data_IF_877341364129
#
_entry.id   IF_877341364129
#
_cell.length_a   1.000
_cell.length_b   1.000
_cell.length_c   1.000
_cell.angle_alpha   90.00
_cell.angle_beta   90.00
_cell.angle_gamma   90.00
#
_symmetry.space_group_name_H-M   'P 1'
#
loop_
_entity.id
_entity.type
_entity.pdbx_description
1 polymer ?
#
# COMPACT_ATOMS: atom_id res chain seq x y z
N UNK A 1 -19.23 2.41 12.38
CA UNK A 1 -19.66 1.62 11.40
C UNK A 1 -18.03 1.44 11.07
N UNK A 2 -18.71 0.08 10.41
CA UNK A 2 -17.66 -0.79 10.22
C UNK A 2 -16.95 -0.49 9.17
N UNK A 3 -15.32 -0.01 8.46
CA UNK A 3 -14.74 0.51 7.21
C UNK A 3 -14.27 -0.85 6.64
N UNK A 4 -15.51 -1.84 5.98
CA UNK A 4 -15.36 -1.97 4.73
C UNK A 4 -16.02 -2.43 3.58
N UNK A 5 -15.06 -2.87 2.66
CA UNK A 5 -15.88 -3.69 1.44
C UNK A 5 -16.22 -4.93 1.33
N UNK A 6 -16.67 -5.05 0.45
CA UNK A 6 -17.27 -6.65 -0.03
C UNK A 6 -17.12 -6.67 -1.77
N UNK A 7 -16.37 -7.19 -1.94
CA UNK A 7 -16.28 -7.31 -3.48
C UNK A 7 -15.77 -8.60 -4.08
N UNK A 8 -16.26 -9.16 -5.51
CA UNK A 8 -16.06 -10.25 -6.17
C UNK A 8 -14.21 -10.19 -6.57
N UNK A 9 -14.06 -11.44 -6.76
CA UNK A 9 -12.13 -11.47 -6.84
C UNK A 9 -11.99 -10.97 -7.85
N UNK A 10 -12.64 -11.25 -8.53
CA UNK A 10 -12.43 -10.45 -10.44
C UNK A 10 -12.24 -8.68 -10.83
N UNK A 11 -13.00 -8.23 -9.60
CA UNK A 11 -12.97 -6.55 -9.55
C UNK A 11 -11.25 -6.27 -9.52
N UNK A 12 -11.45 -5.56 -10.19
CA UNK A 12 -10.65 -4.31 -10.79
C UNK A 12 -9.78 -3.59 -9.69
N UNK A 13 -8.50 -3.70 -9.05
CA UNK A 13 -7.98 -2.24 -8.26
C UNK A 13 -8.47 -0.76 -8.19
N UNK A 14 -8.86 -0.37 -10.15
CA UNK A 14 -8.82 0.27 -10.15
C UNK A 14 -10.58 1.25 -10.05
N UNK A 15 -11.18 -0.02 -10.21
CA UNK A 15 -12.89 -0.10 -9.80
C UNK A 15 -13.06 0.35 -8.21
N UNK A 16 -12.16 -0.54 -7.73
CA UNK A 16 -11.93 -0.50 -6.29
C UNK A 16 -12.08 1.30 -5.37
N UNK A 17 -11.40 1.54 -6.19
CA UNK A 17 -10.14 2.79 -5.60
C UNK A 17 -11.17 4.31 -6.11
N UNK A 18 -11.91 4.03 -7.70
CA UNK A 18 -12.81 4.75 -7.66
C UNK A 18 -13.89 4.87 -7.00
N UNK A 19 -14.32 3.70 -6.52
CA UNK A 19 -15.92 3.22 -5.49
C UNK A 19 -15.19 3.65 -3.75
N UNK A 20 -14.28 3.43 -3.25
CA UNK A 20 -13.93 4.21 -2.34
C UNK A 20 -13.61 5.85 -2.39
N UNK A 21 -13.17 6.20 -3.39
CA UNK A 21 -13.14 8.07 -3.35
C UNK A 21 -14.19 8.52 -2.87
N UNK A 22 -15.30 8.14 -3.97
CA UNK A 22 -16.37 8.83 -3.34
C UNK A 22 -17.22 8.20 -2.32
N UNK A 23 -16.42 7.90 -1.05
CA UNK A 23 -16.73 8.16 0.30
C UNK A 23 -15.32 8.38 0.89
N UNK A 24 -14.77 8.99 0.40
CA UNK A 24 -13.48 9.37 1.06
C UNK A 24 -12.58 8.90 1.73
N UNK A 25 -12.59 7.58 1.33
CA UNK A 25 -11.96 6.07 1.82
C UNK A 25 -10.58 5.55 0.64
N UNK A 26 -10.08 4.54 0.98
CA UNK A 26 -8.89 3.95 0.48
C UNK A 26 -8.36 2.41 0.89
N UNK A 27 -7.80 1.78 0.39
CA UNK A 27 -7.14 0.46 0.59
C UNK A 27 -5.64 1.25 1.19
N UNK A 28 -5.76 0.51 2.57
CA UNK A 28 -4.70 0.87 3.25
C UNK A 28 -3.22 0.14 2.74
N UNK A 29 -3.63 -0.80 1.95
CA UNK A 29 -2.12 -1.45 1.36
C UNK A 29 -1.97 -0.89 -0.34
N UNK A 30 -1.31 -0.58 -1.11
CA UNK A 30 -0.78 0.14 -2.05
C UNK A 30 -0.32 -0.98 -3.01
N UNK A 31 -1.24 -1.32 -3.64
CA UNK A 31 -0.49 -2.75 -4.86
C UNK A 31 -0.05 -1.97 -6.35
N UNK A 32 1.15 -2.22 -6.64
CA UNK A 32 1.43 -1.93 -7.84
C UNK A 32 0.64 -2.37 -8.86
N UNK A 33 0.77 -1.44 -10.06
CA UNK A 33 0.62 -2.01 -11.15
C UNK A 33 1.50 -2.82 -12.05
N UNK A 34 1.39 -3.83 -12.73
CA UNK A 34 2.66 -4.64 -13.31
C UNK A 34 1.95 -4.72 -14.59
N UNK A 35 0.99 -4.11 -15.27
CA UNK A 35 0.07 -4.32 -16.56
C UNK A 35 1.30 -4.12 -17.42
N UNK A 36 2.33 -3.14 -17.20
CA UNK A 36 3.47 -2.75 -18.41
C UNK A 36 4.61 -3.58 -18.74
N UNK A 37 4.45 -4.71 -17.95
CA UNK A 37 5.41 -5.93 -17.73
C UNK A 37 4.95 -6.97 -19.11
N UNK A 38 3.48 -6.76 -19.35
CA UNK A 38 2.65 -7.79 -20.30
C UNK A 38 2.11 -7.07 -21.33
N UNK A 39 2.54 -5.99 -22.04
CA UNK A 39 2.06 -5.19 -22.69
C UNK A 39 0.45 -5.04 -22.78
N UNK A 40 0.05 -5.26 -21.92
CA UNK A 40 -1.35 -4.49 -21.95
C UNK A 40 -1.63 -3.47 -20.95
N UNK A 41 -2.41 -2.78 -21.40
CA UNK A 41 -3.61 -1.51 -20.25
C UNK A 41 -2.97 -2.22 -18.99
N UNK A 42 -2.44 -0.83 -18.57
CA UNK A 42 -2.34 -0.30 -17.10
C UNK A 42 -4.04 -0.21 -16.57
N UNK A 43 -3.99 -1.60 -16.05
CA UNK A 43 -5.65 -1.75 -14.86
C UNK A 43 -5.89 -1.83 -13.57
N UNK A 44 -4.62 -2.12 -13.17
CA UNK A 44 -4.03 -2.28 -11.39
C UNK A 44 -4.33 -3.98 -10.75
N UNK A 45 -4.82 -4.26 -11.94
CA UNK A 45 -4.90 -6.14 -11.92
C UNK A 45 -6.25 -5.98 -11.03
N UNK A 46 -6.64 -7.26 -10.47
CA UNK A 46 -7.88 -7.54 -9.37
C UNK A 46 -7.53 -7.66 -8.06
N UNK A 47 -8.40 -7.77 -6.94
CA UNK A 47 -8.33 -7.47 -5.81
C UNK A 47 -7.93 -9.00 -5.57
N UNK A 48 -8.41 -10.23 -6.50
CA UNK A 48 -8.24 -11.56 -5.95
C UNK A 48 -6.63 -11.81 -6.53
N UNK A 49 -6.09 -11.13 -7.46
CA UNK A 49 -4.83 -11.44 -7.72
C UNK A 49 -3.90 -10.57 -6.77
N UNK A 50 -4.21 -9.33 -6.52
CA UNK A 50 -3.41 -9.20 -5.15
C UNK A 50 -3.72 -9.57 -3.67
N UNK A 51 -4.56 -10.20 -3.46
CA UNK A 51 -4.53 -10.98 -1.98
C UNK A 51 -4.10 -12.45 -2.12
N UNK A 52 -4.11 -13.41 -3.59
CA UNK A 52 -3.46 -14.59 -3.71
C UNK A 52 -1.68 -13.99 -3.48
N UNK A 53 -1.21 -12.92 -3.82
CA UNK A 53 0.22 -13.06 -3.82
C UNK A 53 0.69 -12.40 -2.66
N UNK A 54 -0.21 -11.59 -1.27
CA UNK A 54 -0.23 -10.24 -0.60
C UNK A 54 0.54 -9.36 -1.16
N UNK A 55 0.35 -9.09 -2.48
CA UNK A 55 1.26 -7.57 -2.42
C UNK A 55 0.67 -6.32 -2.00
N UNK A 56 1.70 -5.64 -1.40
CA UNK A 56 1.90 -4.49 -1.13
C UNK A 56 2.77 -3.81 -1.46
N UNK A 57 2.40 -2.47 -1.38
CA UNK A 57 3.14 -1.20 -2.16
C UNK A 57 3.84 -0.26 -0.65
N UNK A 58 4.41 0.74 -1.05
CA UNK A 58 5.40 1.79 -0.06
C UNK A 58 4.83 1.33 1.44
N UNK A 59 3.41 1.42 1.71
CA UNK A 59 3.31 1.58 2.75
C UNK A 59 3.38 0.22 3.90
N UNK A 60 3.78 -0.47 3.52
CA UNK A 60 3.95 -1.77 3.98
C UNK A 60 4.68 -1.90 5.56
N UNK A 61 5.24 -0.89 5.64
CA UNK A 61 6.16 -1.06 6.95
C UNK A 61 5.24 -0.58 8.25
N UNK A 62 3.79 0.58 7.61
CA UNK A 62 3.16 1.41 8.59
C UNK A 62 1.62 0.90 8.35
N UNK A 63 1.52 0.04 7.70
CA UNK A 63 -0.28 -0.47 7.75
C UNK A 63 -0.36 -1.91 7.34
N UNK A 64 1.17 -3.01 7.19
CA UNK A 64 1.06 -3.96 6.90
C UNK A 64 0.69 -4.26 5.25
N UNK A 65 0.49 -5.61 5.05
CA UNK A 65 0.06 -6.38 3.89
C UNK A 65 -1.07 -6.06 3.35
N UNK A 66 -1.70 -7.09 2.29
CA UNK A 66 -3.10 -6.75 1.65
C UNK A 66 -3.88 -8.04 2.97
N UNK A 67 -2.63 -9.08 3.06
CA UNK A 67 -3.25 -9.94 4.17
C UNK A 67 -3.69 -9.56 5.26
N UNK A 68 -3.40 -8.27 5.87
CA UNK A 68 -3.51 -8.20 7.34
C UNK A 68 -4.57 -7.26 7.27
N UNK A 69 -5.35 -6.68 6.09
CA UNK A 69 -6.67 -6.17 5.74
C UNK A 69 -7.63 -7.37 4.89
N UNK A 70 -7.63 -8.13 5.13
CA UNK A 70 -8.45 -9.45 4.68
C UNK A 70 -9.30 -9.62 6.00
N UNK A 71 -10.41 -9.63 5.76
CA UNK A 71 -11.54 -10.26 6.67
C UNK A 71 -12.26 -11.28 6.61
N UNK A 72 -12.48 -11.64 5.51
CA UNK A 72 -12.79 -12.83 5.11
C UNK A 72 -13.04 -13.22 3.60
N UNK A 73 -13.52 -14.58 3.49
CA UNK A 73 -13.61 -14.84 1.72
C UNK A 73 -14.58 -15.62 1.69
N UNK A 74 -15.40 -15.81 0.36
CA UNK A 74 -15.60 -17.02 -0.36
C UNK A 74 -14.63 -17.42 -1.09
N UNK A 75 -14.45 -18.95 -1.17
CA UNK A 75 -13.84 -19.37 -2.25
C UNK A 75 -14.24 -21.13 -2.87
N UNK A 76 -13.18 -21.65 -3.50
CA UNK A 76 -13.12 -23.47 -3.74
C UNK A 76 -11.69 -23.50 -3.94
N UNK A 77 -11.85 -24.89 -2.93
CA UNK A 77 -10.61 -25.48 -2.51
C UNK A 77 -10.15 -26.32 -3.76
N UNK A 78 -8.98 -27.03 -4.07
CA UNK A 78 -8.67 -27.83 -5.01
C UNK A 78 -9.62 -29.35 -5.15
N UNK A 79 -10.70 -29.68 -4.05
CA UNK A 79 -11.59 -30.44 -4.42
C UNK A 79 -12.73 -30.31 -5.26
N UNK A 80 -12.91 -28.81 -5.15
CA UNK A 80 -14.11 -28.16 -6.13
C UNK A 80 -15.15 -27.95 -4.67
N UNK A 81 -14.95 -28.32 -3.62
CA UNK A 81 -15.64 -27.64 -2.56
C UNK A 81 -15.52 -26.14 -2.21
N UNK A 82 -16.74 -25.83 -2.05
CA UNK A 82 -16.95 -24.03 -1.71
C UNK A 82 -16.60 -24.06 -0.10
N UNK A 83 -15.53 -23.47 0.17
CA UNK A 83 -15.19 -22.76 1.72
C UNK A 83 -15.40 -21.81 1.50
N UNK A 84 -15.98 -20.97 2.84
CA UNK A 84 -15.64 -19.42 3.37
C UNK A 84 -15.29 -19.53 4.78
N UNK A 85 -14.46 -18.69 5.01
CA UNK A 85 -13.57 -17.84 6.19
C UNK A 85 -14.05 -16.73 6.80
N UNK A 86 -14.15 -16.56 8.02
CA UNK A 86 -13.81 -14.70 8.30
C UNK A 86 -15.45 -14.03 8.23
N UNK A 87 -15.54 -12.83 8.21
CA UNK A 87 -16.62 -11.86 7.91
C UNK A 87 -16.46 -11.11 7.70
N UNK A 88 -17.47 -9.82 7.99
CA UNK A 88 -17.16 -8.43 7.59
C UNK A 88 -16.62 -7.82 9.38
N UNK A 89 -16.65 -8.50 10.15
CA UNK A 89 -15.70 -7.92 11.53
C UNK A 89 -14.56 -8.02 11.65
N UNK A 90 -14.06 -7.19 12.52
CA UNK A 90 -12.32 -7.33 12.21
C UNK A 90 -11.98 -8.28 13.71
N UNK A 91 -12.75 -8.70 14.08
CA UNK A 91 -12.02 -9.50 15.18
C UNK A 91 -13.15 -11.07 15.00
N UNK A 92 -12.28 -11.74 14.66
CA UNK A 92 -12.67 -13.25 14.55
C UNK A 92 -11.90 -14.16 15.60
N UNK A 93 -12.51 -14.54 16.89
CA UNK A 93 -12.11 -15.18 17.99
C UNK A 93 -12.12 -16.70 17.75
N UNK A 94 -13.06 -17.33 16.56
CA UNK A 94 -13.03 -18.34 16.83
C UNK A 94 -12.71 -19.52 15.37
N UNK A 95 -11.45 -20.21 15.71
CA UNK A 95 -10.84 -21.33 15.07
C UNK A 95 -9.52 -20.72 14.04
N UNK A 96 -9.60 -21.50 13.38
CA UNK A 96 -8.20 -21.16 12.52
C UNK A 96 -8.50 -19.81 11.45
N UNK A 97 -7.40 -18.88 11.58
CA UNK A 97 -8.01 -17.77 10.23
C UNK A 97 -7.50 -18.34 8.96
N UNK A 98 -8.38 -18.96 8.15
CA UNK A 98 -7.78 -19.37 7.39
C UNK A 98 -7.79 -18.25 6.06
N UNK A 99 -8.72 -17.10 5.85
CA UNK A 99 -8.66 -15.98 5.20
C UNK A 99 -6.63 -15.37 5.01
N UNK A 100 -5.88 -15.22 6.50
CA UNK A 100 -4.73 -15.40 6.68
C UNK A 100 -3.84 -15.96 5.75
N UNK A 101 -4.56 -17.40 6.10
CA UNK A 101 -3.27 -18.97 5.69
C UNK A 101 -3.44 -19.14 3.57
N UNK A 102 -4.63 -18.41 3.08
CA UNK A 102 -4.77 -18.35 1.65
C UNK A 102 -3.84 -17.11 1.38
N UNK A 103 -4.36 -16.03 1.55
CA UNK A 103 -3.30 -14.71 1.19
C UNK A 103 -2.51 -14.80 1.10
N UNK A 104 -1.80 -14.39 -0.23
CA UNK A 104 -0.48 -15.06 -0.35
C UNK A 104 0.31 -16.61 -0.67
N UNK A 105 -1.09 -17.00 -1.25
CA UNK A 105 -0.98 -18.61 -1.66
C UNK A 105 -0.44 -18.81 -3.15
N UNK A 106 -0.90 -17.82 -3.75
CA UNK A 106 -0.62 -17.68 -5.58
C UNK A 106 -1.70 -18.32 -5.92
N UNK A 107 -2.78 -18.65 -5.35
CA UNK A 107 -4.21 -19.56 -5.53
C UNK A 107 -3.38 -21.05 -5.49
N UNK A 108 -2.53 -21.64 -4.81
CA UNK A 108 -2.75 -22.69 -4.82
C UNK A 108 -3.26 -23.57 -3.83
N UNK A 109 -4.03 -23.30 -2.96
CA UNK A 109 -4.95 -23.40 -1.57
C UNK A 109 -6.35 -23.26 -1.98
N UNK A 110 -6.86 -21.77 -2.62
CA UNK A 110 -8.04 -21.95 -2.98
C UNK A 110 -8.06 -21.34 -4.25
N UNK A 111 -9.17 -20.60 -5.06
CA UNK A 111 -9.54 -19.47 -5.66
C UNK A 111 -10.64 -18.64 -5.15
N UNK A 112 -9.91 -17.40 -4.56
CA UNK A 112 -11.22 -16.83 -4.38
C UNK A 112 -12.33 -16.27 -5.62
N UNK A 113 -13.57 -16.41 -5.05
CA UNK A 113 -14.62 -15.74 -5.48
C UNK A 113 -15.13 -14.43 -4.87
N UNK A 114 -15.36 -14.21 -3.73
CA UNK A 114 -15.57 -13.49 -2.98
C UNK A 114 -14.93 -12.91 -1.51
N UNK A 115 -14.64 -11.33 -1.54
CA UNK A 115 -13.58 -10.89 -0.64
C UNK A 115 -14.25 -10.02 0.24
N UNK A 116 -13.86 -10.02 1.74
CA UNK A 116 -14.14 -8.86 2.22
C UNK A 116 -12.46 -8.17 2.54
N UNK A 117 -13.02 -6.93 2.02
CA UNK A 117 -10.94 -6.42 3.11
C UNK A 117 -11.61 -4.62 3.67
N UNK A 118 -10.88 -4.56 4.77
CA UNK A 118 -10.63 -3.21 6.12
C UNK A 118 -10.44 -2.50 4.78
N UNK A 119 -11.18 -1.32 4.93
CA UNK A 119 -10.44 -0.07 4.56
C UNK A 119 -10.16 1.06 5.62
N UNK A 120 -9.74 2.18 5.24
CA UNK A 120 -9.36 2.91 5.66
C UNK A 120 -9.65 4.47 5.20
N UNK A 121 -10.45 5.97 6.02
CA UNK A 121 -10.41 6.57 5.36
C UNK A 121 -9.05 7.47 4.33
N UNK A 122 -9.46 8.25 3.63
CA UNK A 122 -8.27 8.70 3.45
C UNK A 122 -7.89 9.60 3.82
N UNK A 123 -6.48 9.96 3.53
CA UNK A 123 -5.73 11.06 4.65
C UNK A 123 -6.02 12.77 3.74
N UNK A 124 -6.31 13.73 4.27
CA UNK A 124 -6.52 14.85 4.03
C UNK A 124 -5.38 15.67 3.37
N UNK A 125 -4.05 15.26 3.59
CA UNK A 125 -3.41 15.86 3.04
C UNK A 125 -2.15 14.74 2.31
N UNK A 126 -1.66 14.46 1.72
CA UNK A 126 -0.21 13.99 1.59
C UNK A 126 1.17 14.75 0.91
N UNK A 127 1.94 15.11 1.73
CA UNK A 127 3.59 15.50 1.43
C UNK A 127 4.12 14.31 1.28
N UNK A 128 5.28 14.56 0.20
CA UNK A 128 6.80 13.95 -0.15
C UNK A 128 7.55 15.19 0.34
N UNK A 129 8.57 14.94 1.40
CA UNK A 129 9.85 15.60 1.47
C UNK A 129 10.16 14.72 0.16
N UNK A 130 11.51 15.84 -0.64
CA UNK A 130 12.43 14.95 -1.46
C UNK A 130 13.67 15.86 -0.66
N UNK A 131 14.67 15.13 -0.75
CA UNK A 131 16.32 15.49 -0.28
C UNK A 131 17.11 14.89 -1.02
N UNK A 132 17.95 15.88 -1.99
CA UNK A 132 18.84 15.22 -2.73
C UNK A 132 19.80 14.93 -1.76
N UNK A 133 20.70 13.70 -2.43
CA UNK A 133 22.34 13.61 -1.75
C UNK A 133 23.14 12.81 -2.41
N UNK A 134 24.23 13.46 -2.34
CA UNK A 134 25.10 12.93 -3.30
C UNK A 134 25.51 11.25 -3.62
N UNK A 135 25.77 10.58 -2.51
CA UNK A 135 25.73 8.84 -2.48
C UNK A 135 24.06 8.15 -1.48
N UNK A 136 24.48 7.02 -2.07
CA UNK A 136 23.70 6.20 -1.18
C UNK A 136 23.63 6.33 0.27
N UNK A 137 25.13 6.16 1.04
CA UNK A 137 25.02 6.29 2.50
C UNK A 137 24.58 7.03 3.31
N UNK A 138 24.42 8.18 2.58
CA UNK A 138 23.68 9.40 2.65
C UNK A 138 22.34 9.24 2.83
N UNK A 139 21.41 9.19 1.87
CA UNK A 139 20.19 8.69 1.57
C UNK A 139 19.12 7.42 2.73
N UNK A 140 19.99 6.34 2.68
CA UNK A 140 19.96 5.72 3.53
C UNK A 140 20.02 5.97 5.21
N UNK A 141 20.88 6.91 5.57
CA UNK A 141 20.98 7.79 7.14
C UNK A 141 19.35 8.45 7.03
N UNK A 142 18.98 9.24 5.96
CA UNK A 142 17.94 10.19 6.11
C UNK A 142 16.69 9.07 6.17
N UNK A 143 16.43 8.10 5.69
CA UNK A 143 15.70 7.55 5.12
C UNK A 143 15.52 6.56 6.61
N UNK A 144 16.66 6.01 7.59
CA UNK A 144 16.89 5.67 8.94
C UNK A 144 16.03 6.36 9.68
N UNK A 145 16.49 7.79 10.24
CA UNK A 145 15.95 8.87 10.74
C UNK A 145 14.86 9.14 10.61
N UNK A 146 14.23 8.91 9.41
CA UNK A 146 12.99 9.61 9.04
C UNK A 146 12.44 8.35 9.78
N UNK A 147 12.66 7.07 9.22
CA UNK A 147 11.51 6.13 10.06
C UNK A 147 12.08 5.55 10.93
N UNK A 148 12.97 6.09 12.06
CA UNK A 148 12.62 5.95 13.42
C UNK A 148 12.49 6.96 14.18
N UNK A 149 11.66 7.96 13.24
CA UNK A 149 11.20 9.42 14.02
C UNK A 149 9.57 9.31 14.68
N UNK A 150 9.43 10.02 15.18
CA UNK A 150 7.91 10.25 15.65
C UNK A 150 7.13 11.24 14.29
N UNK A 151 7.71 11.64 13.27
CA UNK A 151 7.13 11.96 11.74
C UNK A 151 6.53 10.88 11.36
N UNK A 152 6.27 9.83 11.57
CA UNK A 152 5.56 8.47 11.12
C UNK A 152 4.91 8.62 9.75
N UNK A 153 6.56 8.59 9.13
CA UNK A 153 6.01 8.36 7.08
C UNK A 153 5.37 7.34 6.76
N UNK A 154 4.50 7.90 5.99
CA UNK A 154 3.87 6.47 4.91
C UNK A 154 4.70 6.28 3.92
N UNK A 155 5.79 6.20 3.47
CA UNK A 155 6.44 5.65 2.48
C UNK A 155 7.75 6.18 2.65
N UNK A 156 8.91 5.71 1.75
CA UNK A 156 10.27 6.05 2.15
C UNK A 156 10.95 5.15 0.66
N UNK A 157 11.81 6.06 0.07
CA UNK A 157 12.82 5.47 -0.97
C UNK A 157 13.85 6.07 -1.39
N UNK A 158 15.18 5.61 -1.55
CA UNK A 158 16.24 5.91 -1.91
C UNK A 158 16.50 5.64 -3.73
N UNK A 159 16.16 7.06 -4.60
CA UNK A 159 16.33 7.00 -6.12
C UNK A 159 17.76 6.84 -6.82
N UNK A 160 18.52 5.82 -6.96
CA UNK A 160 19.44 6.19 -7.49
C UNK A 160 19.51 6.79 -9.07
N UNK A 161 20.54 7.80 -9.42
CA UNK A 161 21.23 8.56 -10.71
C UNK A 161 20.44 7.70 -11.72
N UNK A 162 20.82 6.44 -11.64
CA UNK A 162 20.68 5.52 -12.72
C UNK A 162 18.89 5.27 -13.14
N UNK A 163 18.28 5.51 -12.12
CA UNK A 163 16.81 5.33 -12.53
C UNK A 163 16.16 6.55 -12.54
N UNK A 164 16.71 8.19 -11.89
CA UNK A 164 16.31 9.35 -12.37
C UNK A 164 15.51 9.43 -13.50
N UNK A 165 16.15 8.86 -14.45
CA UNK A 165 15.49 9.36 -15.96
C UNK A 165 14.03 8.29 -16.32
N UNK A 166 13.99 7.39 -15.55
CA UNK A 166 13.16 6.47 -15.96
C UNK A 166 11.81 6.68 -15.00
N UNK A 167 11.89 7.98 -14.42
CA UNK A 167 10.74 8.54 -13.38
C UNK A 167 10.29 9.77 -13.85
N UNK A 168 9.24 10.15 -14.15
CA UNK A 168 9.17 11.85 -14.88
C UNK A 168 8.06 12.63 -13.67
N UNK A 169 9.37 13.31 -12.86
CA UNK A 169 9.06 14.09 -12.14
C UNK A 169 9.00 15.37 -12.57
N UNK A 170 7.73 15.64 -13.32
CA UNK A 170 7.80 16.95 -13.72
C UNK A 170 8.43 18.35 -12.98
N UNK A 171 8.44 17.99 -11.77
CA UNK A 171 8.53 19.55 -11.09
C UNK A 171 10.28 19.64 -10.65
N UNK A 172 10.75 18.34 -10.48
CA UNK A 172 12.46 18.22 -10.23
C UNK A 172 13.33 18.54 -11.00
N UNK A 173 13.92 19.57 -11.07
CA UNK A 173 14.91 20.04 -11.76
C UNK A 173 16.49 19.38 -11.27
N UNK A 174 16.82 18.47 -10.64
CA UNK A 174 17.82 17.86 -10.36
C UNK A 174 18.17 16.18 -10.89
N UNK A 175 19.40 16.26 -11.42
CA UNK A 175 19.68 14.91 -12.22
C UNK A 175 20.11 14.08 -10.86
N UNK A 176 20.55 14.25 -9.90
CA UNK A 176 21.17 13.45 -8.74
C UNK A 176 20.41 12.35 -8.12
N UNK A 177 20.82 11.24 -7.24
CA UNK A 177 19.93 10.68 -6.60
C UNK A 177 19.28 11.57 -5.48
N UNK A 178 18.03 10.98 -5.08
CA UNK A 178 17.23 11.38 -4.26
C UNK A 178 16.72 10.65 -3.18
N UNK A 179 16.57 10.96 -2.22
CA UNK A 179 15.77 10.48 -1.02
C UNK A 179 13.96 11.20 -0.90
N UNK A 180 12.88 10.28 -1.30
CA UNK A 180 12.03 10.87 -0.59
C UNK A 180 11.15 10.34 0.25
N UNK A 181 11.07 10.91 1.02
CA UNK A 181 9.62 10.60 2.28
C UNK A 181 8.05 11.11 2.21
N UNK A 182 7.47 10.12 2.49
CA UNK A 182 6.04 10.61 2.52
C UNK A 182 5.55 10.54 3.74
N UNK A 183 4.51 11.62 4.02
CA UNK A 183 4.36 12.18 5.06
C UNK A 183 2.70 12.69 4.91
N UNK A 184 1.22 11.94 5.42
CA UNK A 184 0.13 11.74 5.17
C UNK A 184 -0.75 11.93 6.20
N UNK A 185 -1.94 12.55 6.29
CA UNK A 185 -2.94 12.77 7.54
C UNK A 185 -3.74 14.16 7.81
N UNK A 186 -4.34 14.60 8.72
CA UNK A 186 -4.57 15.87 8.46
C UNK A 186 -3.87 17.05 8.31
N UNK A 187 -3.93 18.35 7.67
CA UNK A 187 -3.29 19.12 7.19
C UNK A 187 -2.21 20.10 8.20
N UNK A 188 -2.81 20.23 9.07
CA UNK A 188 -1.79 21.05 10.10
C UNK A 188 -0.91 19.78 10.59
N UNK A 189 -0.93 18.76 10.85
CA UNK A 189 -0.32 17.45 11.43
C UNK A 189 0.75 17.65 10.27
N UNK A 190 0.43 17.12 9.03
CA UNK A 190 1.36 17.18 7.97
C UNK A 190 2.33 17.60 8.08
N UNK A 191 1.74 19.36 8.40
CA UNK A 191 2.72 20.17 7.67
C UNK A 191 3.67 20.43 9.12
N UNK A 192 3.34 20.35 10.09
CA UNK A 192 4.21 20.40 11.78
C UNK A 192 5.46 19.04 10.97
N UNK A 193 4.66 17.80 11.20
CA UNK A 193 5.66 16.89 10.66
C UNK A 193 7.18 16.59 9.76
N UNK A 194 6.40 18.00 8.51
CA UNK A 194 7.19 17.82 7.46
C UNK A 194 8.56 18.96 8.36
N UNK A 195 8.39 19.94 9.12
CA UNK A 195 8.55 20.76 9.29
C UNK A 195 9.75 20.18 10.76
N UNK A 196 9.15 19.51 11.44
CA UNK A 196 10.19 18.60 12.07
C UNK A 196 10.92 17.60 11.60
N UNK A 197 10.40 16.91 10.97
CA UNK A 197 11.64 16.26 9.69
C UNK A 197 12.46 16.84 9.22
N UNK A 198 12.31 17.72 8.62
CA UNK A 198 13.51 18.83 8.24
C UNK A 198 14.67 19.36 9.27
N UNK A 199 14.33 19.43 10.39
CA UNK A 199 15.31 20.15 11.45
C UNK A 199 15.64 18.27 12.13
N UNK A 200 15.14 17.58 11.78
CA UNK A 200 15.55 15.82 12.24
C UNK A 200 16.63 15.36 11.24
N UNK A 201 16.54 15.58 9.88
CA UNK A 201 17.40 15.51 8.67
C UNK A 201 18.89 16.47 8.44
N UNK A 202 18.36 17.51 9.10
CA UNK A 202 19.13 19.21 9.14
C UNK A 202 19.50 19.50 7.60
N UNK A 203 18.37 19.73 7.33
CA UNK A 203 18.02 20.10 5.72
C UNK A 203 17.02 21.17 5.85
N UNK A 204 17.11 21.96 4.52
CA UNK A 204 16.81 23.36 4.54
C UNK A 204 15.73 23.55 3.30
#
# INVERSE_FOLDING_TARGET
>A
EELYIKVKSGTSIKEIKEELDKKNQQLAFEPNDFGFLFEGESNEGTIGGVLSINFAGPRRFKVGSARDHILGFKGVNGKGEIIKSGGTVVKNVTGYDLSKIITGSFGTLSVFTEISVKVLPKADLTKTLIVENPHLKKGLEYLNIALGSSTDPSGGVFYPEYFRSQFVFNDLTTEGPITAIRIEGSKLSVDERINQLLKELNVS
#
